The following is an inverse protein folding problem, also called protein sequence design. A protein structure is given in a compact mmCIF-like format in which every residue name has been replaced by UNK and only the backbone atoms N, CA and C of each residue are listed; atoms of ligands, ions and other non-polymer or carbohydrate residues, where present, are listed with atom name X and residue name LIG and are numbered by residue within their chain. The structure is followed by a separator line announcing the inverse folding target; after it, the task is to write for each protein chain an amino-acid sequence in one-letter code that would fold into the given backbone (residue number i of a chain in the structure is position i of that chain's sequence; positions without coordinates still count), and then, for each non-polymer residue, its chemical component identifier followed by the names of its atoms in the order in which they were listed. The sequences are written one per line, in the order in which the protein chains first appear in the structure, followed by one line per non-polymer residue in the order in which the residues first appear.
data_IF_795114459500
#
_entry.id   IF_795114459500
#
_cell.length_a   1.000
_cell.length_b   1.000
_cell.length_c   1.000
_cell.angle_alpha   90.00
_cell.angle_beta   90.00
_cell.angle_gamma   90.00
#
_symmetry.space_group_name_H-M   'P 1'
#
loop_
_entity.id
_entity.type
_entity.pdbx_description
1 polymer ?
#
# COMPACT_ATOMS: atom_id res chain seq x y z
N UNK A 1 -67.76 55.29 -19.76
CA UNK A 1 -68.27 54.55 -20.57
C UNK A 1 -66.97 53.91 -20.27
N UNK A 2 -67.44 52.18 -19.84
CA UNK A 2 -65.98 51.68 -19.30
C UNK A 2 -65.72 50.91 -20.70
N UNK A 3 -64.98 49.48 -20.62
CA UNK A 3 -64.00 48.86 -19.72
C UNK A 3 -62.78 48.55 -20.45
N UNK A 4 -61.58 48.09 -19.41
CA UNK A 4 -60.68 47.51 -19.94
C UNK A 4 -60.16 46.68 -19.08
N UNK A 5 -59.91 45.54 -18.38
CA UNK A 5 -59.28 44.96 -17.59
C UNK A 5 -57.96 44.08 -18.23
N UNK A 6 -57.00 43.53 -16.89
CA UNK A 6 -56.19 42.96 -16.44
C UNK A 6 -54.95 42.54 -17.49
N UNK A 7 -53.69 42.83 -16.89
CA UNK A 7 -53.00 41.62 -16.29
C UNK A 7 -51.36 41.81 -16.13
N UNK A 8 -50.93 41.42 -14.72
CA UNK A 8 -49.36 41.60 -14.28
C UNK A 8 -48.88 40.74 -14.57
N UNK A 9 -47.35 39.98 -13.99
CA UNK A 9 -46.79 40.77 -13.13
C UNK A 9 -45.25 40.53 -13.42
N UNK A 10 -44.33 41.20 -12.77
CA UNK A 10 -42.96 40.72 -12.32
C UNK A 10 -42.48 41.81 -11.04
N UNK A 11 -42.75 41.06 -9.50
CA UNK A 11 -42.41 41.14 -8.31
C UNK A 11 -40.83 41.57 -8.28
N UNK A 12 -40.02 42.14 -8.80
CA UNK A 12 -38.18 42.26 -7.89
C UNK A 12 -38.10 42.60 -6.68
N UNK A 13 -38.09 41.71 -5.70
CA UNK A 13 -37.98 42.17 -4.40
C UNK A 13 -37.16 40.65 -3.99
N UNK A 14 -35.62 40.84 -3.49
CA UNK A 14 -34.52 40.07 -2.84
C UNK A 14 -35.26 39.42 -1.45
N UNK A 15 -36.06 38.61 -0.87
CA UNK A 15 -36.47 38.37 0.11
C UNK A 15 -34.68 38.21 0.99
N UNK A 16 -34.82 39.49 1.79
CA UNK A 16 -33.68 39.51 3.05
C UNK A 16 -33.73 38.19 4.10
N UNK A 17 -33.08 37.19 4.01
CA UNK A 17 -33.27 36.27 4.86
C UNK A 17 -32.91 36.86 6.34
N UNK A 18 -33.71 37.00 7.53
CA UNK A 18 -33.54 37.57 8.47
C UNK A 18 -32.19 36.43 9.51
N UNK A 19 -31.55 37.28 10.04
CA UNK A 19 -30.14 36.61 10.92
C UNK A 19 -31.06 35.83 12.35
N UNK A 20 -30.82 34.84 11.69
CA UNK A 20 -31.60 34.28 13.14
C UNK A 20 -31.19 34.68 14.79
N UNK A 21 -31.57 34.55 15.94
CA UNK A 21 -30.97 35.35 17.09
C UNK A 21 -30.06 34.37 17.88
N UNK A 22 -28.56 35.31 17.54
CA UNK A 22 -28.06 35.67 18.63
C UNK A 22 -26.43 34.24 19.40
N UNK A 23 -27.36 33.72 19.33
CA UNK A 23 -26.38 32.02 20.23
C UNK A 23 -26.30 30.74 19.41
N UNK A 24 -28.00 30.63 18.78
CA UNK A 24 -28.38 29.19 18.34
C UNK A 24 -27.88 28.93 16.54
N UNK A 25 -27.69 29.87 15.97
CA UNK A 25 -26.93 30.21 15.08
C UNK A 25 -25.66 29.86 14.83
N UNK A 26 -24.72 30.23 15.70
CA UNK A 26 -23.31 30.05 16.03
C UNK A 26 -23.58 28.33 16.48
N UNK A 27 -23.98 28.00 17.68
CA UNK A 27 -24.31 26.77 17.65
C UNK A 27 -24.33 25.78 16.20
N UNK A 28 -25.45 26.55 15.71
CA UNK A 28 -25.66 25.92 14.10
C UNK A 28 -24.49 25.25 13.22
N UNK A 29 -23.85 27.03 13.00
CA UNK A 29 -22.51 26.62 12.39
C UNK A 29 -21.82 25.95 13.11
N UNK A 30 -21.31 26.19 14.35
CA UNK A 30 -20.34 25.32 14.76
C UNK A 30 -20.75 23.79 14.78
N UNK A 31 -22.06 23.32 15.01
CA UNK A 31 -22.47 21.91 14.56
C UNK A 31 -22.35 21.18 13.66
N UNK A 32 -22.75 22.37 12.15
CA UNK A 32 -22.37 22.10 10.54
C UNK A 32 -20.77 21.95 10.76
N UNK A 33 -19.94 22.71 11.18
CA UNK A 33 -19.04 22.50 10.86
C UNK A 33 -18.04 21.73 11.49
N UNK A 34 -18.59 21.34 12.80
CA UNK A 34 -17.93 19.56 13.52
C UNK A 34 -18.43 18.91 12.82
N UNK A 35 -19.89 18.38 12.28
CA UNK A 35 -20.45 17.32 11.43
C UNK A 35 -19.42 17.62 10.68
N UNK A 36 -19.12 18.36 9.69
CA UNK A 36 -18.36 18.45 8.66
C UNK A 36 -17.01 18.20 8.72
N UNK A 37 -16.34 18.41 9.92
CA UNK A 37 -14.87 17.72 10.09
C UNK A 37 -15.15 16.41 10.78
N UNK A 38 -15.90 15.97 11.34
CA UNK A 38 -16.26 14.57 11.79
C UNK A 38 -16.78 13.72 10.29
N UNK A 39 -17.45 14.39 9.16
CA UNK A 39 -17.01 13.79 7.72
C UNK A 39 -15.43 13.87 7.07
N UNK A 40 -14.96 14.94 7.58
CA UNK A 40 -13.44 15.20 7.46
C UNK A 40 -12.54 13.77 8.42
N UNK A 41 -12.91 13.04 8.56
CA UNK A 41 -12.07 11.78 9.38
C UNK A 41 -12.96 10.52 8.63
N UNK A 42 -13.57 10.88 7.62
CA UNK A 42 -13.96 9.77 6.42
C UNK A 42 -12.71 9.61 5.63
N UNK A 43 -12.26 10.86 5.17
CA UNK A 43 -10.77 10.68 4.17
C UNK A 43 -9.93 9.52 5.24
N UNK A 44 -9.89 8.33 5.03
CA UNK A 44 -8.91 7.28 5.52
C UNK A 44 -7.60 8.01 4.65
N UNK A 45 -6.28 8.11 5.21
CA UNK A 45 -5.03 8.43 4.90
C UNK A 45 -4.71 7.17 3.95
N UNK A 46 -5.28 6.23 4.10
CA UNK A 46 -4.92 5.15 2.48
C UNK A 46 -6.12 5.58 1.60
N UNK A 47 -7.42 5.58 1.61
CA UNK A 47 -8.00 6.57 0.75
C UNK A 47 -7.33 7.34 -0.36
N UNK A 48 -6.88 8.65 0.54
CA UNK A 48 -6.13 9.77 0.17
C UNK A 48 -4.88 9.36 -0.72
N UNK A 49 -4.05 8.32 -0.03
CA UNK A 49 -2.57 7.56 0.02
C UNK A 49 -2.93 7.43 -1.88
N UNK A 50 -4.14 6.45 -1.70
CA UNK A 50 -4.67 5.94 -2.91
C UNK A 50 -4.57 6.11 -4.27
N UNK A 51 -5.73 7.24 -4.17
CA UNK A 51 -6.49 8.22 -4.92
C UNK A 51 -5.33 8.70 -6.02
N UNK A 52 -3.88 9.64 -4.86
CA UNK A 52 -2.87 10.13 -5.37
C UNK A 52 -2.05 8.56 -5.97
N UNK A 53 -2.00 7.11 -5.48
CA UNK A 53 -1.32 6.13 -5.94
C UNK A 53 -0.70 6.48 -6.98
N UNK A 54 -1.15 6.48 -8.13
CA UNK A 54 -0.56 6.39 -9.48
C UNK A 54 0.33 7.87 -9.40
N UNK A 55 -0.23 8.74 -9.20
CA UNK A 55 0.80 9.76 -9.23
C UNK A 55 1.95 9.42 -8.73
N UNK A 56 2.11 8.78 -6.89
CA UNK A 56 3.06 8.62 -6.32
C UNK A 56 4.06 7.26 -6.81
N UNK A 57 3.37 6.78 -7.51
CA UNK A 57 4.00 4.94 -8.19
C UNK A 57 4.91 5.99 -9.67
N UNK A 58 4.44 7.08 -10.18
CA UNK A 58 5.22 7.40 -11.55
C UNK A 58 6.30 8.37 -10.93
N UNK A 59 6.41 9.04 -9.76
CA UNK A 59 7.53 9.89 -9.05
C UNK A 59 8.84 8.60 -8.72
N UNK A 60 7.71 7.89 -7.96
CA UNK A 60 8.53 6.61 -7.30
C UNK A 60 9.93 5.90 -8.34
N UNK A 61 8.76 5.34 -9.67
CA UNK A 61 9.48 5.09 -10.78
C UNK A 61 10.30 5.73 -11.19
N UNK A 62 10.37 6.89 -11.53
CA UNK A 62 11.03 8.32 -12.39
C UNK A 62 12.36 8.37 -11.31
N UNK A 63 12.26 8.42 -9.67
CA UNK A 63 13.52 8.46 -9.16
C UNK A 63 14.35 7.34 -8.76
N UNK A 64 13.63 6.27 -9.35
CA UNK A 64 14.30 4.52 -9.49
C UNK A 64 15.19 5.08 -10.74
N UNK A 65 14.56 4.96 -12.02
CA UNK A 65 14.81 4.94 -12.92
C UNK A 65 15.65 5.89 -14.28
N UNK A 66 14.98 7.13 -13.87
CA UNK A 66 15.93 8.56 -14.12
C UNK A 66 15.17 8.44 -15.69
N UNK A 67 13.52 8.96 -15.17
CA UNK A 67 12.73 8.67 -16.95
C UNK A 67 13.18 9.54 -17.58
N UNK A 68 13.48 8.92 -19.52
CA UNK A 68 13.32 9.94 -20.81
C UNK A 68 12.35 10.18 -20.80
N UNK A 69 11.69 11.55 -21.66
CA UNK A 69 10.75 11.67 -21.65
C UNK A 69 9.70 11.05 -22.57
N UNK A 70 10.04 10.43 -23.84
CA UNK A 70 9.93 9.13 -24.33
C UNK A 70 9.21 8.16 -23.29
N UNK A 71 9.92 7.67 -22.29
CA UNK A 71 9.66 6.73 -21.26
C UNK A 71 8.35 7.54 -20.29
N UNK A 72 8.16 8.96 -20.52
CA UNK A 72 6.85 9.32 -19.39
C UNK A 72 5.85 9.00 -20.06
N UNK A 73 5.22 9.41 -21.35
CA UNK A 73 3.59 8.66 -21.61
C UNK A 73 3.43 7.62 -21.62
N UNK A 74 3.87 6.05 -22.21
CA UNK A 74 4.32 5.21 -21.64
C UNK A 74 3.75 4.42 -19.90
N UNK A 75 4.95 4.87 -19.03
CA UNK A 75 4.72 5.03 -18.47
C UNK A 75 3.36 5.19 -17.00
N UNK A 76 2.87 6.30 -17.81
CA UNK A 76 1.83 6.83 -16.83
C UNK A 76 1.05 6.47 -17.43
N UNK A 77 1.01 5.92 -18.67
CA UNK A 77 -0.31 4.52 -19.42
C UNK A 77 -0.91 3.24 -18.50
N UNK A 78 0.71 2.94 -18.38
CA UNK A 78 0.83 1.67 -17.72
C UNK A 78 0.40 1.92 -15.93
N UNK A 79 0.47 2.60 -15.65
CA UNK A 79 0.48 3.13 -14.27
C UNK A 79 -1.18 2.86 -13.86
N UNK A 80 -1.59 3.96 -15.18
CA UNK A 80 -3.47 3.99 -15.49
C UNK A 80 -3.78 2.70 -15.30
N UNK A 81 -3.62 1.93 -16.47
CA UNK A 81 -3.92 0.30 -16.52
C UNK A 81 -4.10 -0.46 -15.57
N UNK A 82 -2.53 -0.41 -14.82
CA UNK A 82 -2.89 -0.92 -13.29
C UNK A 82 -3.11 -0.88 -12.34
N UNK A 83 -3.76 0.39 -12.21
CA UNK A 83 -4.59 0.73 -10.88
C UNK A 83 -6.00 0.62 -11.45
N UNK A 84 -6.19 0.49 -12.28
CA UNK A 84 -7.94 0.45 -13.08
C UNK A 84 -7.71 -1.53 -12.80
N UNK A 85 -6.53 -2.36 -12.94
CA UNK A 85 -7.05 -3.76 -13.10
C UNK A 85 -7.31 -3.78 -11.49
N UNK A 86 -6.11 -3.52 -10.57
CA UNK A 86 -5.99 -3.97 -9.08
C UNK A 86 -7.44 -2.85 -8.51
N UNK A 87 -7.99 -2.36 -8.76
CA UNK A 87 -9.21 -1.86 -8.33
C UNK A 87 -10.29 -3.10 -9.05
N UNK A 88 -10.59 -3.42 -9.80
CA UNK A 88 -11.48 -4.26 -10.51
C UNK A 88 -11.55 -5.82 -10.45
N UNK A 89 -10.08 -6.40 -9.72
CA UNK A 89 -9.60 -7.39 -9.54
C UNK A 89 -9.05 -7.83 -8.52
N UNK A 90 -7.60 -6.92 -7.73
CA UNK A 90 -7.25 -7.52 -6.80
C UNK A 90 -8.05 -6.76 -5.79
N UNK A 91 -8.57 -5.42 -5.34
CA UNK A 91 -9.09 -5.18 -4.06
C UNK A 91 -10.50 -5.75 -3.79
N UNK A 92 -11.74 -6.23 -4.52
CA UNK A 92 -12.42 -7.14 -3.94
C UNK A 92 -12.16 -8.74 -2.77
N UNK A 93 -10.63 -9.01 -3.66
CA UNK A 93 -10.06 -10.37 -3.04
C UNK A 93 -9.32 -10.09 -1.74
N UNK A 94 -8.75 -8.64 -1.88
CA UNK A 94 -8.32 -8.13 -0.56
C UNK A 94 -9.16 -7.84 0.67
N UNK A 95 -10.74 -6.78 0.31
CA UNK A 95 -11.43 -6.95 0.90
C UNK A 95 -12.23 -7.93 1.66
N UNK A 96 -12.09 -9.36 0.73
CA UNK A 96 -12.96 -10.63 1.47
C UNK A 96 -11.93 -11.04 2.43
N UNK A 97 -10.66 -10.68 2.17
CA UNK A 97 -9.30 -11.59 3.04
C UNK A 97 -9.66 -10.65 4.48
N UNK A 98 -9.78 -9.08 4.38
CA UNK A 98 -9.54 -8.20 5.79
C UNK A 98 -11.02 -8.23 6.70
N UNK A 99 -12.19 -9.09 5.57
CA UNK A 99 -13.60 -9.06 6.21
C UNK A 99 -13.22 -10.69 7.00
N UNK A 100 -12.14 -11.60 6.51
CA UNK A 100 -12.13 -13.24 6.94
C UNK A 100 -11.18 -12.69 8.56
N UNK A 101 -10.45 -11.89 8.37
CA UNK A 101 -9.50 -11.48 8.84
C UNK A 101 -10.09 -10.65 10.52
N UNK A 102 -11.01 -10.07 10.24
CA UNK A 102 -12.22 -9.18 11.12
C UNK A 102 -12.90 -10.22 11.79
N UNK A 103 -13.37 -11.33 11.21
CA UNK A 103 -14.55 -12.05 11.75
C UNK A 103 -13.61 -12.97 13.06
N UNK A 104 -12.52 -13.23 12.77
CA UNK A 104 -11.87 -14.33 13.53
C UNK A 104 -10.88 -13.62 14.82
N UNK A 105 -10.75 -11.92 14.69
CA UNK A 105 -10.43 -11.95 15.52
C UNK A 105 -10.74 -11.40 17.08
N UNK A 106 -11.76 -12.31 17.09
CA UNK A 106 -12.03 -12.28 18.82
C UNK A 106 -11.67 -13.43 19.35
N UNK A 107 -10.87 -14.84 18.57
CA UNK A 107 -10.56 -15.79 19.06
C UNK A 107 -8.98 -16.04 18.57
N UNK A 108 -7.94 -16.68 20.15
CA UNK A 108 -7.00 -16.74 19.32
C UNK A 108 -6.37 -16.83 17.80
N UNK A 109 -5.14 -16.46 17.12
CA UNK A 109 -5.06 -16.84 16.07
C UNK A 109 -4.00 -17.98 16.27
N UNK A 110 -4.47 -18.90 15.54
CA UNK A 110 -3.51 -20.28 15.07
C UNK A 110 -2.14 -20.07 14.42
N UNK A 111 -1.34 -20.86 14.54
CA UNK A 111 -0.06 -20.62 13.24
C UNK A 111 -0.21 -20.74 12.08
N UNK A 112 -1.45 -21.65 11.28
CA UNK A 112 -2.47 -21.98 9.98
C UNK A 112 -2.78 -20.79 9.46
N UNK A 113 -3.99 -20.22 10.44
CA UNK A 113 -4.64 -18.76 10.12
C UNK A 113 -3.53 -17.79 9.84
N UNK A 114 -2.28 -17.58 10.66
CA UNK A 114 -1.44 -16.80 10.08
C UNK A 114 -0.59 -17.28 8.78
N UNK A 115 -0.43 -18.14 8.78
CA UNK A 115 0.13 -18.13 7.66
C UNK A 115 -0.50 -18.48 6.04
N UNK A 116 -1.48 -18.79 6.37
CA UNK A 116 -2.96 -18.37 5.28
C UNK A 116 -3.29 -16.74 4.97
N UNK A 117 -3.14 -15.69 6.11
CA UNK A 117 -2.91 -14.79 5.73
C UNK A 117 -1.60 -14.26 4.78
N UNK A 118 -1.01 -14.86 5.78
CA UNK A 118 0.56 -14.27 4.86
C UNK A 118 0.97 -14.80 3.01
N UNK A 119 0.32 -15.85 2.89
CA UNK A 119 0.37 -16.58 1.49
C UNK A 119 -0.17 -15.92 0.58
N UNK A 120 -1.85 -15.42 1.59
CA UNK A 120 -2.93 -14.65 0.54
C UNK A 120 -2.07 -13.39 0.37
N UNK A 121 -1.13 -12.33 0.71
CA UNK A 121 -0.40 -11.49 1.21
C UNK A 121 0.73 -11.62 -0.22
N UNK A 122 1.13 -12.63 -0.41
CA UNK A 122 2.26 -13.14 -1.33
C UNK A 122 1.85 -13.39 -2.49
N UNK A 123 0.73 -14.32 -2.99
CA UNK A 123 -0.32 -14.16 -3.71
C UNK A 123 -0.87 -12.66 -4.52
N UNK A 124 -1.51 -11.69 -3.49
CA UNK A 124 -1.64 -10.85 -4.00
C UNK A 124 -0.37 -9.72 -4.85
N UNK A 125 0.65 -9.90 -3.91
CA UNK A 125 2.29 -9.59 -4.77
C UNK A 125 2.25 -10.21 -6.06
N UNK A 126 2.30 -11.67 -6.30
CA UNK A 126 2.70 -11.91 -7.84
C UNK A 126 2.01 -11.52 -8.45
N UNK A 127 0.35 -11.85 -8.14
CA UNK A 127 -0.58 -11.56 -8.81
C UNK A 127 -0.31 -10.05 -9.76
N UNK A 128 0.21 -9.25 -8.63
CA UNK A 128 0.65 -7.75 -9.14
C UNK A 128 1.68 -7.40 -9.88
N UNK A 129 2.77 -8.31 -9.58
CA UNK A 129 3.63 -8.57 -10.60
C UNK A 129 3.71 -8.84 -11.94
N UNK A 130 2.42 -9.76 -11.98
CA UNK A 130 2.36 -10.35 -13.23
C UNK A 130 1.31 -9.74 -14.26
N UNK A 131 0.63 -8.82 -13.55
CA UNK A 131 -0.05 -7.80 -14.20
C UNK A 131 0.64 -7.02 -14.81
N UNK A 132 1.89 -6.41 -13.92
CA UNK A 132 2.76 -5.15 -14.35
C UNK A 132 3.77 -5.85 -15.67
N UNK A 133 4.01 -7.09 -15.76
CA UNK A 133 5.05 -7.98 -16.23
C UNK A 133 5.43 -7.12 -17.63
N UNK A 134 4.08 -7.35 -18.73
CA UNK A 134 4.31 -6.41 -19.83
C UNK A 134 4.87 -5.50 -19.87
N UNK A 135 4.55 -4.27 -19.57
CA UNK A 135 4.80 -2.80 -18.90
C UNK A 135 6.05 -2.98 -18.41
N UNK A 136 6.68 -3.23 -17.18
CA UNK A 136 8.08 -3.82 -16.97
C UNK A 136 9.28 -3.87 -18.05
N UNK A 137 8.51 -5.10 -18.97
CA UNK A 137 9.29 -5.46 -19.90
C UNK A 137 9.59 -4.66 -21.08
N UNK A 138 8.34 -3.56 -21.47
CA UNK A 138 8.50 -2.19 -22.56
C UNK A 138 9.61 -1.67 -21.60
N UNK A 139 9.85 -1.46 -20.32
CA UNK A 139 10.17 -0.47 -19.85
C UNK A 139 11.98 -0.65 -20.01
N UNK A 140 12.14 -1.78 -19.71
CA UNK A 140 13.22 -2.57 -19.42
C UNK A 140 14.03 -2.86 -21.07
N UNK A 141 13.40 -3.10 -22.02
CA UNK A 141 13.50 -2.80 -23.43
C UNK A 141 14.42 -0.90 -23.90
N UNK A 142 13.90 -0.09 -23.01
CA UNK A 142 13.56 1.02 -23.30
C UNK A 142 15.16 1.61 -22.29
N UNK A 143 15.49 1.54 -21.35
CA UNK A 143 15.92 1.07 -20.42
C UNK A 143 17.76 1.52 -20.97
N UNK A 144 18.59 3.09 -21.05
CA UNK A 144 19.70 3.21 -21.43
C UNK A 144 20.86 2.88 -20.70
N UNK A 145 22.04 2.84 -20.44
CA UNK A 145 23.28 2.42 -20.18
C UNK A 145 23.18 3.28 -18.94
N UNK A 146 23.38 4.71 -18.85
CA UNK A 146 22.79 5.90 -18.45
C UNK A 146 22.02 5.20 -16.87
N UNK A 147 20.70 5.27 -17.19
CA UNK A 147 19.45 4.68 -16.47
C UNK A 147 20.06 3.08 -15.55
N UNK A 148 20.90 2.47 -15.99
CA UNK A 148 20.95 1.59 -15.42
C UNK A 148 22.31 1.90 -14.10
N UNK A 149 23.23 2.40 -14.57
CA UNK A 149 24.31 3.12 -13.79
C UNK A 149 23.60 3.81 -12.53
N UNK A 150 22.11 4.81 -12.97
CA UNK A 150 21.54 5.47 -11.95
C UNK A 150 20.61 4.25 -11.15
N UNK A 151 19.66 3.34 -11.36
CA UNK A 151 19.21 2.50 -10.90
C UNK A 151 20.53 1.55 -9.81
N UNK A 152 21.81 1.59 -10.31
CA UNK A 152 22.87 0.85 -10.03
C UNK A 152 23.07 1.51 -7.98
N UNK A 153 23.21 2.98 -8.53
CA UNK A 153 23.17 4.22 -7.58
C UNK A 153 22.23 3.95 -6.30
N UNK A 154 21.18 4.26 -6.83
CA UNK A 154 20.04 4.57 -5.71
C UNK A 154 20.14 2.80 -5.24
N UNK A 155 20.26 1.76 -5.70
CA UNK A 155 20.15 0.79 -4.50
C UNK A 155 21.52 0.49 -3.75
N UNK A 156 22.60 0.91 -4.23
CA UNK A 156 23.62 1.08 -3.07
C UNK A 156 23.69 2.65 -1.79
N UNK A 157 23.11 3.67 -2.20
CA UNK A 157 22.34 4.59 -1.12
C UNK A 157 21.48 3.93 -0.66
N UNK A 158 20.62 2.65 -1.07
CA UNK A 158 19.40 2.42 -0.10
C UNK A 158 20.16 1.50 0.69
N UNK A 159 20.93 0.69 0.26
CA UNK A 159 21.89 -0.34 1.11
C UNK A 159 22.63 -0.02 2.18
N UNK A 160 23.15 1.08 2.00
CA UNK A 160 24.40 1.69 3.14
C UNK A 160 23.12 2.38 4.21
N UNK A 161 21.94 3.19 3.62
CA UNK A 161 21.27 3.49 4.89
C UNK A 161 19.84 1.73 5.61
N UNK A 162 20.14 0.76 4.89
CA UNK A 162 19.80 -0.49 5.71
C UNK A 162 20.74 -1.02 6.44
N UNK A 163 22.12 -0.56 6.36
CA UNK A 163 23.40 -1.22 6.91
C UNK A 163 23.19 -0.09 8.47
N UNK A 164 23.71 1.31 8.07
CA UNK A 164 23.67 1.93 9.58
C UNK A 164 22.50 1.45 10.18
N UNK A 165 21.09 1.08 9.70
CA UNK A 165 20.00 1.27 10.66
C UNK A 165 19.95 -0.11 11.13
N UNK A 166 20.13 -1.11 10.77
CA UNK A 166 19.77 -2.81 11.25
C UNK A 166 20.85 -3.75 10.80
N UNK A 167 22.26 -3.34 10.47
CA UNK A 167 23.61 -3.87 10.51
C UNK A 167 24.75 -3.21 11.33
N UNK A 168 23.86 -2.18 12.49
CA UNK A 168 25.46 -1.65 12.92
C UNK A 168 25.90 -2.38 13.83
N UNK A 169 27.23 -2.48 14.55
CA UNK A 169 27.88 -3.34 15.20
C UNK A 169 27.35 -3.48 16.94
N UNK A 170 26.70 -2.75 17.37
CA UNK A 170 25.70 -2.48 18.87
C UNK A 170 24.47 -3.59 18.35
N UNK A 171 24.50 -4.85 19.40
CA UNK A 171 23.04 -5.47 19.21
C UNK A 171 21.80 -4.82 19.75
N UNK A 172 21.95 -4.29 21.05
CA UNK A 172 20.75 -3.19 21.24
C UNK A 172 20.09 -2.19 20.46
N UNK A 173 20.92 -1.57 19.65
CA UNK A 173 20.40 -0.50 19.17
C UNK A 173 19.61 -1.22 17.48
N UNK A 174 20.48 -2.47 17.01
CA UNK A 174 19.53 -3.41 16.09
C UNK A 174 18.12 -3.90 16.80
N UNK A 175 18.19 -4.42 18.22
CA UNK A 175 16.80 -4.66 18.29
C UNK A 175 15.87 -3.63 18.71
N UNK A 176 16.27 -2.37 19.30
CA UNK A 176 15.50 -1.12 19.46
C UNK A 176 14.74 -0.68 18.09
N UNK A 177 15.98 -0.47 17.26
CA UNK A 177 15.56 -0.61 15.34
C UNK A 177 14.51 -1.31 14.95
N UNK A 178 14.44 -2.50 15.15
CA UNK A 178 13.66 -3.51 15.06
C UNK A 178 12.42 -3.35 15.72
N UNK A 179 12.54 -3.32 17.27
CA UNK A 179 11.11 -2.91 18.10
C UNK A 179 10.07 -1.93 17.82
N UNK A 180 11.10 -0.64 17.12
CA UNK A 180 10.43 0.42 17.25
C UNK A 180 9.38 0.12 15.75
N UNK A 181 10.27 -0.49 14.76
CA UNK A 181 9.00 -0.79 13.31
C UNK A 181 8.04 -1.75 13.86
N UNK A 182 8.40 -2.45 14.48
CA UNK A 182 7.10 -3.37 14.77
C UNK A 182 5.87 -2.80 15.79
N UNK A 183 6.52 -2.04 16.57
CA UNK A 183 5.27 -0.98 16.95
C UNK A 183 4.89 -0.23 16.43
N UNK A 184 5.47 0.33 15.82
CA UNK A 184 4.43 1.18 15.12
C UNK A 184 3.71 0.71 13.69
N UNK A 185 4.12 -0.48 13.16
CA UNK A 185 2.41 -1.16 12.49
C UNK A 185 1.67 -1.96 13.06
N UNK A 186 2.00 -2.47 14.83
CA UNK A 186 1.31 -3.17 15.33
C UNK A 186 0.34 -2.06 16.07
N UNK A 187 0.54 -0.79 16.23
CA UNK A 187 -0.12 0.25 16.59
C UNK A 187 -1.14 0.49 15.84
N UNK A 188 -1.06 0.61 14.54
CA UNK A 188 -1.74 0.96 13.48
C UNK A 188 -3.09 0.50 13.39
N UNK A 189 -3.08 -1.05 13.78
CA UNK A 189 -3.71 -2.47 13.88
C UNK A 189 -4.91 -2.06 15.30
N UNK A 190 -4.03 -2.28 16.77
CA UNK A 190 -4.25 -3.04 18.03
C UNK A 190 -4.07 -1.47 18.88
N UNK A 191 -3.61 -0.41 18.04
CA UNK A 191 -3.15 0.60 19.05
C UNK A 191 -2.51 0.76 20.07
N UNK A 192 -2.27 1.48 21.23
CA UNK A 192 -1.74 1.42 22.35
C UNK A 192 -1.11 0.29 22.97
N UNK A 193 -0.11 -0.19 23.11
CA UNK A 193 0.47 -1.51 24.44
C UNK A 193 1.34 -0.79 25.12
N UNK A 194 1.05 -1.47 26.57
CA UNK A 194 1.23 -1.61 28.14
C UNK A 194 2.88 -1.79 27.97
N UNK A 195 3.58 -1.12 28.89
CA UNK A 195 5.04 -1.90 28.99
C UNK A 195 5.16 -3.33 29.24
N UNK A 196 4.32 -4.20 29.71
CA UNK A 196 4.48 -5.39 29.66
C UNK A 196 4.48 -6.19 28.51
N UNK A 197 3.56 -5.40 27.59
CA UNK A 197 3.46 -5.98 26.15
C UNK A 197 4.14 -5.76 25.28
N UNK A 198 5.00 -4.56 25.95
CA UNK A 198 6.12 -4.14 24.76
C UNK A 198 7.26 -5.21 25.41
N UNK A 199 7.68 -5.21 26.19
CA UNK A 199 8.50 -6.53 26.85
C UNK A 199 8.64 -7.73 26.25
N UNK A 200 7.42 -8.23 26.52
CA UNK A 200 7.08 -9.80 25.67
C UNK A 200 7.58 -9.28 24.23
N UNK A 201 6.76 -8.28 22.96
CA UNK A 201 7.00 -8.46 21.70
C UNK A 201 8.71 -8.38 21.68
N UNK A 202 9.43 -7.29 22.44
CA UNK A 202 11.11 -7.12 22.67
C UNK A 202 11.53 -8.90 22.74
N UNK A 203 11.07 -9.56 23.28
CA UNK A 203 11.64 -10.98 23.89
C UNK A 203 11.59 -11.94 22.13
N UNK A 204 9.86 -11.47 22.09
CA UNK A 204 9.60 -12.54 20.60
C UNK A 204 10.38 -11.92 19.27
N UNK A 205 10.54 -10.60 19.28
CA UNK A 205 11.46 -10.34 18.06
C UNK A 205 12.68 -10.67 17.61
N UNK A 206 13.90 -11.51 19.44
CA UNK A 206 14.84 -11.67 19.15
C UNK A 206 15.65 -12.73 18.09
N UNK A 207 14.66 -13.74 17.12
CA UNK A 207 14.79 -14.42 16.06
C UNK A 207 15.00 -13.69 14.88
N UNK A 208 13.91 -12.53 14.86
CA UNK A 208 14.05 -11.86 13.91
C UNK A 208 15.33 -10.79 13.60
N UNK A 209 15.78 -10.40 14.44
CA UNK A 209 16.79 -9.60 14.61
C UNK A 209 18.49 -10.55 14.65
N UNK A 210 18.64 -11.95 14.36
CA UNK A 210 19.07 -12.29 14.55
C UNK A 210 19.54 -12.94 12.90
N UNK A 211 18.43 -13.11 12.25
CA UNK A 211 18.35 -13.39 11.02
C UNK A 211 18.34 -11.98 10.15
N UNK A 212 18.44 -10.63 10.36
CA UNK A 212 19.08 -9.68 10.02
C UNK A 212 20.38 -9.85 9.06
N UNK A 213 21.29 -10.32 9.06
CA UNK A 213 22.13 -10.50 8.04
C UNK A 213 21.67 -10.97 7.12
N UNK A 214 21.39 -12.73 7.15
CA UNK A 214 20.87 -13.44 5.97
C UNK A 214 19.44 -12.77 5.21
N UNK A 215 18.95 -11.77 5.94
CA UNK A 215 18.16 -11.22 5.62
C UNK A 215 18.39 -9.91 4.35
N UNK A 216 19.31 -9.25 4.53
CA UNK A 216 20.40 -8.02 3.98
C UNK A 216 20.91 -9.05 2.80
N UNK A 217 21.69 -10.08 2.87
CA UNK A 217 22.30 -10.96 1.79
C UNK A 217 21.22 -11.16 0.70
N UNK A 218 20.10 -12.01 0.78
CA UNK A 218 19.26 -12.12 0.54
C UNK A 218 18.79 -11.13 -0.56
N UNK A 219 18.60 -9.54 0.09
CA UNK A 219 18.11 -8.34 -0.44
C UNK A 219 19.38 -8.04 -1.00
N UNK A 220 20.63 -8.28 -1.24
CA UNK A 220 21.46 -8.22 -2.37
C UNK A 220 21.61 -8.88 -3.58
N UNK A 221 21.35 -10.27 -2.94
CA UNK A 221 21.18 -11.13 -4.41
C UNK A 221 20.10 -11.03 -5.36
N UNK A 222 19.17 -10.21 -4.70
CA UNK A 222 17.97 -9.82 -5.67
C UNK A 222 17.77 -8.82 -6.23
N UNK A 223 18.48 -7.86 -5.91
CA UNK A 223 19.44 -6.53 -6.39
C UNK A 223 20.44 -6.44 -7.40
N UNK A 224 21.28 -7.61 -7.09
CA UNK A 224 22.33 -8.23 -8.58
C UNK A 224 21.89 -8.80 -9.31
N UNK A 225 20.62 -9.89 -8.98
CA UNK A 225 19.95 -10.61 -10.42
C UNK A 225 19.31 -9.28 -11.06
N UNK A 226 18.38 -8.60 -10.50
CA UNK A 226 17.46 -7.03 -10.93
C UNK A 226 18.94 -6.32 -12.12
N UNK A 227 19.77 -5.94 -11.60
CA UNK A 227 20.85 -5.47 -12.50
C UNK A 227 21.48 -6.21 -13.64
N UNK A 228 21.34 -7.49 -13.38
CA UNK A 228 21.95 -8.45 -14.20
C UNK A 228 20.84 -8.38 -15.34
N UNK A 229 19.48 -9.03 -14.73
CA UNK A 229 18.67 -8.66 -15.93
C UNK A 229 18.49 -7.75 -17.07
N UNK A 230 18.51 -6.47 -16.04
CA UNK A 230 18.55 -5.36 -16.73
C UNK A 230 19.53 -5.24 -18.07
N UNK A 231 20.79 -5.40 -17.29
CA UNK A 231 21.92 -5.56 -18.64
C UNK A 231 21.61 -6.52 -19.88
N UNK A 232 21.32 -7.83 -19.19
CA UNK A 232 21.14 -8.88 -20.23
C UNK A 232 19.84 -8.08 -21.07
N UNK A 233 19.11 -7.25 -20.90
CA UNK A 233 17.70 -7.11 -21.90
C UNK A 233 19.09 -6.20 -22.37
N UNK A 234 19.29 -5.03 -21.94
CA UNK A 234 20.01 -3.76 -23.14
C UNK A 234 20.80 -4.56 -23.92
N UNK A 235 21.64 -5.50 -23.27
CA UNK A 235 22.70 -6.16 -24.68
C UNK A 235 22.18 -7.03 -25.75
N UNK A 236 21.23 -8.59 -25.23
CA UNK A 236 20.90 -8.80 -26.08
C UNK A 236 19.37 -8.34 -27.02
N UNK A 237 18.96 -7.40 -26.58
CA UNK A 237 17.49 -6.70 -27.39
C UNK A 237 16.52 -7.81 -27.75
N UNK A 238 16.07 -8.79 -26.98
CA UNK A 238 15.41 -9.98 -27.78
C UNK A 238 13.82 -9.18 -27.25
N UNK A 239 12.86 -9.96 -28.04
CA UNK A 239 11.63 -9.97 -27.75
C UNK A 239 11.21 -9.75 -27.01
N UNK A 240 9.89 -8.93 -26.36
CA UNK A 240 9.42 -8.50 -25.65
C UNK A 240 8.81 -9.81 -24.79
N UNK A 241 8.28 -10.49 -25.70
CA UNK A 241 8.04 -12.03 -24.78
C UNK A 241 9.12 -12.60 -24.35
N UNK A 242 10.13 -12.81 -24.73
CA UNK A 242 11.32 -13.19 -24.40
C UNK A 242 11.85 -12.75 -22.84
N UNK A 243 11.37 -11.09 -22.93
CA UNK A 243 11.84 -10.44 -21.79
C UNK A 243 10.64 -10.77 -20.63
N UNK A 244 9.58 -11.13 -20.77
CA UNK A 244 8.59 -11.66 -19.61
C UNK A 244 8.51 -12.90 -19.35
N UNK A 245 9.21 -13.81 -20.14
CA UNK A 245 9.79 -15.03 -19.42
C UNK A 245 11.09 -14.61 -18.49
N UNK A 246 11.76 -14.28 -18.70
CA UNK A 246 13.09 -13.46 -17.73
C UNK A 246 12.21 -12.85 -16.69
N UNK A 247 11.69 -12.25 -16.47
CA UNK A 247 11.14 -11.56 -15.84
C UNK A 247 10.04 -12.77 -14.74
N UNK A 248 9.18 -13.54 -15.33
CA UNK A 248 8.82 -14.72 -14.69
C UNK A 248 9.89 -15.58 -14.17
N UNK A 249 11.29 -16.57 -14.59
CA UNK A 249 11.84 -16.59 -14.09
C UNK A 249 12.63 -15.97 -12.59
N UNK A 250 13.03 -14.72 -12.76
CA UNK A 250 13.42 -13.71 -11.89
C UNK A 250 12.37 -13.76 -10.80
N UNK A 251 10.84 -13.77 -11.23
CA UNK A 251 10.25 -13.93 -9.90
C UNK A 251 10.20 -15.23 -9.20
N UNK A 252 9.98 -15.93 -10.50
CA UNK A 252 10.09 -17.59 -9.69
C UNK A 252 11.52 -17.99 -8.46
N UNK A 253 12.31 -17.55 -8.82
CA UNK A 253 13.40 -17.47 -7.57
C UNK A 253 13.32 -17.46 -6.42
N UNK A 254 12.82 -16.39 -6.24
CA UNK A 254 12.20 -15.39 -5.13
C UNK A 254 10.90 -16.43 -3.87
N UNK A 255 10.14 -16.52 -5.07
CA UNK A 255 9.18 -17.83 -4.73
C UNK A 255 9.34 -18.87 -3.83
N UNK A 256 10.06 -19.20 -4.43
CA UNK A 256 10.81 -20.52 -4.05
C UNK A 256 12.36 -20.58 -4.01
N UNK A 257 12.94 -19.87 -3.65
CA UNK A 257 14.57 -19.78 -3.43
C UNK A 257 15.12 -21.39 -3.10
N UNK A 258 15.80 -21.62 -4.18
CA UNK A 258 16.72 -23.12 -4.09
C UNK A 258 17.44 -22.98 -2.62
N UNK A 259 17.86 -24.52 -2.31
CA UNK A 259 18.71 -24.55 -1.12
C UNK A 259 18.76 -24.13 -0.25
N UNK A 260 20.02 -23.71 0.05
CA UNK A 260 19.99 -23.25 1.54
C UNK A 260 19.32 -22.01 1.50
N UNK A 261 19.38 -21.24 0.52
CA UNK A 261 18.34 -19.43 0.41
C UNK A 261 16.77 -20.37 0.83
N UNK A 262 16.71 -20.74 0.24
CA UNK A 262 15.06 -21.37 0.48
C UNK A 262 14.44 -22.20 2.36
N UNK A 263 15.92 -22.59 2.59
CA UNK A 263 16.17 -23.07 4.07
C UNK A 263 15.85 -21.49 5.14
N UNK A 264 16.77 -20.74 4.86
CA UNK A 264 16.87 -19.70 5.20
C UNK A 264 15.81 -18.55 5.18
N UNK A 265 15.12 -18.72 4.22
CA UNK A 265 13.35 -18.29 4.16
C UNK A 265 12.46 -18.64 4.44
N UNK A 266 12.53 -20.21 4.65
CA UNK A 266 11.51 -20.77 5.55
C UNK A 266 11.57 -20.33 7.17
N UNK A 267 13.54 -20.24 7.47
CA UNK A 267 12.84 -20.06 9.01
C UNK A 267 13.07 -18.31 9.09
N UNK A 268 13.13 -17.74 8.09
CA UNK A 268 12.45 -16.09 8.60
C UNK A 268 11.20 -16.39 8.83
N UNK A 269 10.51 -16.47 7.40
CA UNK A 269 8.97 -16.57 7.66
C UNK A 269 8.49 -17.32 9.21
N UNK A 270 9.09 -18.20 9.56
CA UNK A 270 8.99 -18.93 10.94
C UNK A 270 9.09 -18.11 11.86
N UNK A 271 10.04 -17.64 12.26
CA UNK A 271 10.26 -16.25 12.85
C UNK A 271 9.07 -14.97 12.82
N UNK A 272 9.12 -14.60 11.57
CA UNK A 272 8.03 -13.59 11.36
C UNK A 272 6.80 -14.09 11.93
N UNK A 273 6.33 -14.96 11.60
CA UNK A 273 5.44 -15.90 12.26
C UNK A 273 4.96 -15.78 13.25
N UNK A 274 5.65 -16.57 14.46
CA UNK A 274 5.71 -16.67 15.30
C UNK A 274 6.04 -15.24 16.45
N UNK A 275 6.68 -14.23 15.69
CA UNK A 275 5.92 -12.90 16.50
C UNK A 275 4.86 -12.35 16.01
N UNK A 276 3.84 -12.60 14.55
CA UNK A 276 2.90 -11.77 14.52
C UNK A 276 1.77 -12.50 15.20
N UNK A 277 1.95 -13.76 15.72
CA UNK A 277 1.23 -15.07 16.52
C UNK A 277 1.10 -14.11 17.88
N UNK A 278 2.46 -14.16 18.53
CA UNK A 278 2.64 -13.27 19.61
C UNK A 278 1.87 -12.32 19.80
N UNK A 279 2.24 -11.41 19.19
CA UNK A 279 1.03 -10.13 19.21
C UNK A 279 0.14 -10.00 18.89
N UNK A 280 -0.69 -10.56 18.15
CA UNK A 280 -1.99 -11.33 18.06
C UNK A 280 -2.76 -11.34 19.31
N UNK A 281 -2.03 -12.68 19.96
CA UNK A 281 -2.54 -13.69 21.32
C UNK A 281 -2.42 -12.47 22.12
N UNK A 282 -1.19 -11.52 22.23
CA UNK A 282 -1.25 -10.64 23.51
C UNK A 282 -2.16 -9.56 23.98
N UNK A 283 -2.78 -9.42 23.16
CA UNK A 283 -3.89 -8.26 22.72
C UNK A 283 -5.06 -8.16 23.77
N UNK A 284 -5.34 -7.46 24.26
CA UNK A 284 -6.61 -7.23 25.02
C UNK A 284 -8.08 -6.97 24.17
N UNK A 285 -9.07 -7.21 24.66
CA UNK A 285 -10.37 -7.17 24.36
C UNK A 285 -10.81 -5.58 23.79
N UNK A 286 -10.11 -4.38 24.27
CA UNK A 286 -10.08 -3.39 24.10
C UNK A 286 -9.13 -3.36 22.53
N UNK A 287 -8.08 -3.93 22.84
CA UNK A 287 -7.33 -3.90 21.67
C UNK A 287 -7.95 -4.47 20.21
N UNK A 288 -8.30 -5.36 20.95
CA UNK A 288 -8.88 -6.50 19.44
C UNK A 288 -10.47 -5.73 18.85
N UNK A 289 -10.91 -4.99 19.67
CA UNK A 289 -12.07 -4.06 19.61
C UNK A 289 -11.53 -3.25 18.09
N UNK A 290 -10.64 -2.37 18.89
CA UNK A 290 -9.88 -1.30 17.69
C UNK A 290 -9.49 -1.42 16.78
N UNK A 291 -9.34 -3.15 16.86
CA UNK A 291 -8.24 -3.78 15.43
C UNK A 291 -9.38 -4.29 14.55
N UNK A 292 -10.59 -4.14 14.74
CA UNK A 292 -12.15 -4.61 14.64
C UNK A 292 -12.48 -3.51 13.94
N UNK A 293 -12.57 -2.02 14.14
CA UNK A 293 -12.64 -0.76 14.13
C UNK A 293 -11.62 -0.57 12.50
N UNK A 294 -10.47 -1.11 12.67
CA UNK A 294 -9.74 -0.62 12.08
C UNK A 294 -9.98 -1.36 10.73
N UNK A 295 -10.12 -2.73 10.70
CA UNK A 295 -10.00 -3.50 9.38
C UNK A 295 -11.35 -2.93 8.83
N UNK A 296 -12.56 -3.07 9.75
CA UNK A 296 -13.65 -2.26 8.94
C UNK A 296 -13.70 -0.52 8.45
N UNK A 297 -12.79 0.26 8.40
CA UNK A 297 -12.24 0.85 8.18
C UNK A 297 -11.45 1.20 6.82
N UNK A 298 -10.59 -0.44 6.92
CA UNK A 298 -10.01 -0.33 5.61
C UNK A 298 -11.16 -1.61 4.10
N UNK A 299 -11.84 -1.71 4.92
CA UNK A 299 -12.59 -2.75 4.03
C UNK A 299 -13.57 -1.68 3.51
N UNK A 300 -13.96 -0.29 3.95
CA UNK A 300 -14.93 0.92 3.25
C UNK A 300 -13.83 1.37 2.48
N UNK A 301 -12.67 1.88 2.91
CA UNK A 301 -11.47 2.08 1.87
C UNK A 301 -11.60 1.45 0.40
N UNK A 302 -11.72 0.30 0.88
CA UNK A 302 -11.48 -0.38 -0.65
C UNK A 302 -12.73 -0.50 -1.21
N UNK A 303 -14.23 -0.80 -0.79
CA UNK A 303 -15.40 -0.37 -1.35
C UNK A 303 -15.39 0.59 -1.82
N UNK A 304 -15.09 1.70 -1.36
CA UNK A 304 -14.78 3.19 -1.94
C UNK A 304 -14.17 3.07 -3.24
N UNK A 305 -12.88 2.73 -3.33
CA UNK A 305 -11.99 2.58 -4.16
C UNK A 305 -12.28 1.88 -5.85
N UNK A 306 -13.03 0.40 -5.19
CA UNK A 306 -13.75 -0.58 -6.09
C UNK A 306 -14.71 0.45 -6.93
N UNK A 307 -15.88 1.34 -6.06
CA UNK A 307 -16.47 2.44 -6.78
C UNK A 307 -16.14 3.70 -7.68
N UNK A 308 -15.33 3.98 -7.54
CA UNK A 308 -14.10 5.12 -8.26
C UNK A 308 -13.49 4.62 -9.52
N UNK A 309 -13.43 3.17 -9.19
CA UNK A 309 -12.76 2.76 -10.70
C UNK A 309 -13.96 2.15 -11.50
N UNK A 310 -15.36 1.94 -11.09
CA UNK A 310 -16.66 1.98 -11.96
C UNK A 310 -16.93 2.75 -12.21
N UNK A 311 -16.84 4.44 -11.53
CA UNK A 311 -17.68 5.75 -11.92
C UNK A 311 -16.40 6.22 -13.31
N UNK A 312 -15.19 5.89 -13.33
CA UNK A 312 -14.29 6.26 -14.48
C UNK A 312 -14.25 5.48 -15.59
N UNK A 313 -14.98 4.01 -15.45
CA UNK A 313 -15.11 3.58 -16.49
C UNK A 313 -16.31 3.51 -17.30
N UNK A 314 -17.47 4.19 -17.15
CA UNK A 314 -18.47 4.73 -17.61
C UNK A 314 -17.64 5.35 -18.47
N UNK A 315 -18.24 5.20 -20.35
CA UNK A 315 -18.00 6.16 -21.63
C UNK A 315 -18.67 7.38 -20.61
N UNK A 316 -17.62 8.88 -20.73
CA UNK A 316 -18.01 10.02 -20.66
C UNK A 316 -18.74 10.17 -22.17
N UNK A 317 -20.25 9.78 -21.99
CA UNK A 317 -21.43 10.19 -23.19
C UNK A 317 -20.73 11.96 -23.45
N UNK A 318 -20.06 12.27 -24.64
CA UNK A 318 -19.64 13.44 -25.02
C UNK A 318 -21.26 13.85 -25.17
N UNK A 319 -21.34 15.14 -24.20
CA UNK A 319 -22.32 15.66 -24.36
C UNK A 319 -21.82 17.20 -24.47
N UNK A 320 -22.27 17.11 -26.33
CA UNK A 320 -22.33 18.79 -27.46
C UNK A 320 -20.90 19.20 -27.11
#
# INVERSE_FOLDING_TARGET
MGPTPQLNPSNGRIVAIAPLPGRLGRWLVVLAAVVSLACLQACSTVKVGYSQGARLTYWWIDGQFDLQDAQTGPTREAITRFFAWHRQDQLPRVAALLRHAQDELQQPITAQQMRAYQDAFQQFGRAAFDQAKPDIARLLLSTTPAQLAHVQKKQAESNEKYQRRYLGSDAQERLQARLKKVMEDARIVYGNFSSEQEEAIRTAIAPMVDSTPARYEERIARQQAWLALIARVQQARPDETIVVQWLTAYADQWQQAPGERGVQQRLRREADTAMLITIANLTTPRQKQHARERLQGWINDVRDLMREGEAGAAPQAQNN
#
